data_IF_033259246150
#
_entry.id   IF_033259246150
#
_cell.length_a   1.000
_cell.length_b   1.000
_cell.length_c   1.000
_cell.angle_alpha   90.00
_cell.angle_beta   90.00
_cell.angle_gamma   90.00
#
_symmetry.space_group_name_H-M   'P 1'
#
loop_
_entity.id
_entity.type
_entity.pdbx_description
1 polymer ?
#
# COMPACT_ATOMS: atom_id res chain seq x y z
N UNK A 1 25.82 13.14 -3.61
CA UNK A 1 24.32 12.20 -3.40
C UNK A 1 23.57 12.72 -4.73
N UNK A 2 23.02 12.62 -5.54
CA UNK A 2 21.39 13.10 -6.34
C UNK A 2 20.49 13.19 -5.21
N UNK A 3 19.27 13.87 -5.19
CA UNK A 3 18.26 14.09 -4.51
C UNK A 3 17.55 13.21 -4.57
N UNK A 4 17.72 11.93 -5.64
CA UNK A 4 16.69 10.84 -5.84
C UNK A 4 17.78 9.72 -4.85
N UNK A 5 18.39 9.87 -4.47
CA UNK A 5 19.32 8.68 -3.40
C UNK A 5 19.07 8.92 -2.37
N UNK A 6 18.90 9.94 -1.99
CA UNK A 6 18.55 10.40 -0.87
C UNK A 6 16.70 10.20 -0.65
N UNK A 7 15.93 10.68 -1.11
CA UNK A 7 14.50 9.97 -1.48
C UNK A 7 14.23 8.42 -1.27
N UNK A 8 15.65 7.94 -1.97
CA UNK A 8 15.26 6.03 -1.81
C UNK A 8 15.38 5.71 -0.52
N UNK A 9 16.80 5.98 0.68
CA UNK A 9 16.88 6.07 1.94
C UNK A 9 16.16 6.52 2.62
N UNK A 10 15.46 7.73 2.56
CA UNK A 10 14.28 8.25 2.94
C UNK A 10 13.05 7.41 3.22
N UNK A 11 12.48 6.95 2.37
CA UNK A 11 11.46 5.84 1.82
C UNK A 11 11.69 4.66 2.14
N UNK A 12 13.09 4.34 1.87
CA UNK A 12 13.43 3.04 2.89
C UNK A 12 13.16 2.91 4.77
N UNK A 13 13.70 4.13 4.60
CA UNK A 13 13.70 4.29 6.78
C UNK A 13 12.31 4.62 7.21
N UNK A 14 11.78 5.02 6.12
CA UNK A 14 10.23 5.40 6.55
C UNK A 14 8.89 4.55 6.24
N UNK A 15 9.63 3.49 5.09
CA UNK A 15 8.49 2.76 4.85
C UNK A 15 8.34 1.01 5.60
N UNK A 16 9.63 0.40 5.65
CA UNK A 16 10.62 -0.86 5.94
C UNK A 16 10.87 -0.63 7.04
N UNK A 17 10.45 -1.97 7.97
CA UNK A 17 11.03 -2.59 9.33
C UNK A 17 12.48 -2.80 9.02
N UNK A 18 13.16 -3.44 7.74
CA UNK A 18 14.53 -3.99 7.57
C UNK A 18 15.44 -2.82 7.95
N UNK A 19 16.59 -2.94 8.37
CA UNK A 19 17.30 -1.51 8.70
C UNK A 19 17.74 -1.32 7.36
N UNK A 20 17.67 0.45 7.39
CA UNK A 20 18.21 1.21 6.37
C UNK A 20 19.94 1.58 6.80
N UNK A 21 20.34 0.91 5.41
CA UNK A 21 21.53 1.33 5.49
C UNK A 21 22.72 2.54 5.67
N UNK A 22 21.73 3.29 5.45
CA UNK A 22 21.68 5.37 5.75
C UNK A 22 20.61 5.94 6.07
N UNK A 23 20.58 5.78 7.35
CA UNK A 23 19.62 7.18 8.13
C UNK A 23 19.98 8.63 7.50
N UNK A 24 19.03 9.17 6.62
CA UNK A 24 19.05 10.39 6.43
C UNK A 24 18.01 10.75 6.13
N UNK A 25 17.69 12.70 6.72
CA UNK A 25 16.72 12.81 6.28
C UNK A 25 17.23 14.26 5.63
N UNK A 26 16.55 14.56 4.46
CA UNK A 26 16.71 16.00 3.63
C UNK A 26 15.17 16.38 3.18
N UNK A 27 14.82 17.81 3.46
CA UNK A 27 13.60 18.28 3.18
C UNK A 27 13.28 18.22 1.37
N UNK A 28 14.47 18.81 1.07
CA UNK A 28 14.19 19.20 -0.52
C UNK A 28 14.17 17.77 -1.37
N UNK A 29 14.60 16.66 -0.79
CA UNK A 29 14.44 15.07 -1.13
C UNK A 29 12.57 14.36 -0.82
N UNK A 30 12.18 15.47 -0.01
CA UNK A 30 10.82 14.68 0.15
C UNK A 30 9.37 13.95 -1.02
N UNK A 31 9.70 14.95 -2.10
CA UNK A 31 8.75 14.63 -3.60
C UNK A 31 9.72 13.52 -4.03
N UNK A 32 10.63 13.41 -3.88
CA UNK A 32 11.35 12.40 -4.32
C UNK A 32 10.99 11.05 -3.24
N UNK A 33 11.39 11.13 -2.31
CA UNK A 33 10.76 9.97 -1.15
C UNK A 33 9.81 9.61 -1.53
N UNK A 34 8.47 10.16 -2.23
CA UNK A 34 7.63 9.56 -2.28
C UNK A 34 7.52 9.45 -3.48
N UNK A 35 7.75 9.44 -4.77
CA UNK A 35 8.59 8.75 -6.36
C UNK A 35 9.16 7.43 -5.63
N UNK A 36 9.99 7.33 -4.70
CA UNK A 36 10.89 6.14 -4.88
C UNK A 36 9.59 5.17 -4.00
N UNK A 37 8.44 5.40 -3.87
CA UNK A 37 7.67 4.42 -3.49
C UNK A 37 7.63 2.75 -4.10
N UNK A 38 7.47 3.14 -5.14
CA UNK A 38 7.32 2.18 -6.36
C UNK A 38 8.49 0.89 -5.87
N UNK A 39 9.74 1.61 -5.86
CA UNK A 39 11.08 0.61 -5.82
C UNK A 39 11.01 0.25 -4.29
N UNK A 40 10.19 0.66 -3.36
CA UNK A 40 9.82 0.37 -1.54
C UNK A 40 9.00 -1.15 -2.38
N UNK A 41 7.78 -1.02 -2.75
CA UNK A 41 7.00 -1.69 -3.44
C UNK A 41 7.97 -3.33 -3.90
N UNK A 42 8.58 -2.64 -4.68
CA UNK A 42 9.63 -4.09 -5.16
C UNK A 42 10.29 -4.68 -4.03
N UNK A 43 10.73 -3.94 -3.33
CA UNK A 43 11.52 -4.87 -1.96
C UNK A 43 10.41 -5.40 -1.51
N UNK A 44 9.39 -5.05 -0.74
CA UNK A 44 8.48 -5.52 -0.08
C UNK A 44 7.48 -6.81 -1.06
N UNK A 45 7.35 -6.41 -2.29
CA UNK A 45 7.10 -8.06 -3.58
C UNK A 45 7.73 -8.68 -3.50
N UNK A 46 9.49 -8.72 -3.59
CA UNK A 46 10.22 -9.76 -3.72
C UNK A 46 9.95 -10.35 -2.69
N UNK A 47 9.74 -9.89 -1.09
CA UNK A 47 10.07 -10.71 0.00
C UNK A 47 8.52 -10.96 -0.05
N UNK A 48 7.99 -10.82 -0.33
CA UNK A 48 6.66 -11.51 -0.34
C UNK A 48 6.50 -12.88 -1.38
N UNK A 49 7.03 -12.50 -2.40
CA UNK A 49 7.32 -13.28 -3.27
C UNK A 49 8.35 -15.07 -2.67
N UNK A 50 9.01 -14.49 -2.09
CA UNK A 50 9.92 -15.43 -1.03
C UNK A 50 9.23 -15.88 -0.38
N UNK A 51 8.19 -15.30 0.58
CA UNK A 51 7.63 -16.01 1.63
C UNK A 51 6.20 -16.96 0.77
N UNK A 52 5.93 -16.51 -0.16
CA UNK A 52 5.15 -17.40 -1.14
C UNK A 52 5.96 -18.70 -1.37
N UNK A 53 7.09 -18.43 -1.84
CA UNK A 53 7.87 -19.95 -2.29
C UNK A 53 8.43 -20.37 -1.25
N UNK A 54 8.75 -20.02 0.07
CA UNK A 54 9.42 -20.79 1.38
C UNK A 54 8.01 -21.33 1.84
N UNK A 55 6.54 -20.24 1.64
CA UNK A 55 5.54 -21.37 2.41
C UNK A 55 4.38 -22.48 1.00
N UNK A 56 5.74 -23.06 0.01
CA UNK A 56 5.32 -24.04 -0.72
C UNK A 56 5.86 -25.09 -0.05
N UNK A 57 6.64 -25.08 1.21
CA UNK A 57 7.32 -25.92 1.65
C UNK A 57 6.62 -26.36 3.18
N UNK A 58 5.33 -25.36 3.52
CA UNK A 58 4.81 -25.33 4.77
C UNK A 58 4.00 -26.15 4.79
N UNK A 59 2.97 -26.70 5.72
CA UNK A 59 1.31 -27.19 5.18
C UNK A 59 0.64 -25.66 5.38
N UNK A 60 -0.58 -26.48 4.38
CA UNK A 60 -1.38 -24.88 3.62
C UNK A 60 -1.48 -23.82 4.51
N UNK A 61 -2.32 -23.96 5.71
CA UNK A 61 -3.02 -23.06 6.71
C UNK A 61 -1.65 -21.95 7.20
N UNK A 62 -0.29 -22.78 7.51
CA UNK A 62 1.10 -21.72 7.83
C UNK A 62 1.34 -21.20 6.70
N UNK A 63 1.37 -21.74 5.46
CA UNK A 63 1.74 -21.02 4.03
C UNK A 63 0.80 -19.63 3.42
N UNK A 64 -0.52 -19.89 3.74
CA UNK A 64 -1.64 -18.76 3.71
C UNK A 64 -1.18 -18.37 4.66
N UNK A 65 -0.96 -18.11 6.05
CA UNK A 65 -0.53 -17.46 7.32
C UNK A 65 0.61 -16.56 6.70
N UNK A 66 1.36 -17.18 6.82
CA UNK A 66 2.82 -16.14 5.95
C UNK A 66 2.80 -15.13 4.85
N UNK A 67 1.74 -15.62 3.86
CA UNK A 67 1.91 -14.87 2.66
C UNK A 67 0.81 -13.72 3.03
N UNK A 68 -0.66 -14.14 3.92
CA UNK A 68 -1.28 -12.94 4.38
C UNK A 68 -0.65 -11.80 5.70
N UNK A 69 0.73 -12.41 6.21
CA UNK A 69 1.15 -11.58 6.81
C UNK A 69 2.46 -10.73 6.47
N UNK A 70 2.92 -11.05 5.41
CA UNK A 70 4.25 -10.40 4.95
C UNK A 70 4.47 -9.18 4.85
N UNK A 71 3.65 -8.52 4.29
CA UNK A 71 3.40 -7.39 3.88
C UNK A 71 3.64 -6.34 4.67
N UNK A 72 2.39 -6.38 5.93
CA UNK A 72 2.36 -6.21 6.86
C UNK A 72 3.55 -5.92 8.15
N UNK A 73 4.01 -7.01 7.82
CA UNK A 73 5.13 -7.42 8.95
C UNK A 73 6.27 -6.29 8.24
N UNK A 74 6.56 -6.65 7.05
CA UNK A 74 7.86 -5.87 6.02
C UNK A 74 7.58 -4.57 5.91
N UNK A 75 6.31 -3.67 6.42
CA UNK A 75 6.33 -2.82 6.88
C UNK A 75 5.72 -1.92 7.92
N UNK A 76 6.21 -2.76 8.99
CA UNK A 76 5.61 -2.66 10.60
C UNK A 76 4.28 -2.02 10.45
N UNK A 77 3.04 -2.58 9.98
CA UNK A 77 2.21 -2.23 10.03
C UNK A 77 1.45 -0.59 9.33
N UNK A 78 2.17 0.31 9.34
CA UNK A 78 1.92 1.14 8.79
C UNK A 78 0.72 1.66 7.88
N UNK A 79 0.33 1.02 6.64
CA UNK A 79 -0.44 1.18 6.17
C UNK A 79 -1.67 0.03 6.57
N UNK A 80 -1.32 -0.73 7.20
CA UNK A 80 -2.77 -1.09 8.22
C UNK A 80 -3.28 -0.45 9.51
N UNK A 81 -2.09 0.53 10.14
CA UNK A 81 -2.47 1.50 11.06
C UNK A 81 -3.84 2.48 10.35
N UNK A 82 -3.08 3.11 8.82
CA UNK A 82 -3.82 3.95 8.77
C UNK A 82 -5.46 3.03 7.72
N UNK A 83 -5.42 1.91 7.59
CA UNK A 83 -6.47 1.27 7.29
C UNK A 83 -7.87 0.94 8.34
N UNK A 84 -7.20 0.78 9.95
CA UNK A 84 -7.93 0.60 10.69
C UNK A 84 -8.38 2.70 11.10
N UNK A 85 -7.66 3.62 11.23
CA UNK A 85 -8.11 4.85 11.63
C UNK A 85 -8.95 5.18 10.49
N UNK A 86 -9.34 4.88 9.20
CA UNK A 86 -9.56 5.29 8.21
C UNK A 86 -11.48 4.50 8.40
N UNK A 87 -11.26 3.36 8.40
CA UNK A 87 -12.41 2.73 9.25
C UNK A 87 -12.93 2.96 10.42
N UNK A 88 -12.20 3.33 11.48
CA UNK A 88 -12.91 4.17 12.59
C UNK A 88 -13.74 5.24 12.47
N UNK A 89 -12.97 6.26 11.55
CA UNK A 89 -13.45 7.21 11.15
C UNK A 89 -14.90 7.38 10.24
N UNK A 90 -14.96 6.53 8.97
CA UNK A 90 -15.82 6.15 8.53
C UNK A 90 -17.18 6.19 8.88
N UNK A 91 -16.56 4.89 9.21
CA UNK A 91 -17.56 3.78 9.91
C UNK A 91 -18.78 4.23 11.19
N UNK A 92 -17.67 5.52 11.76
CA UNK A 92 -18.34 6.21 12.75
C UNK A 92 -19.53 7.36 12.32
N UNK A 93 -19.80 7.19 11.19
CA UNK A 93 -20.92 7.43 10.17
C UNK A 93 -21.14 9.46 10.89
N UNK A 94 -20.37 9.92 11.96
CA UNK A 94 -20.44 11.35 12.07
C UNK A 94 -19.89 12.04 10.81
N UNK A 95 -20.10 13.42 11.36
CA UNK A 95 -20.00 14.56 10.61
C UNK A 95 -18.15 14.54 10.32
N UNK A 96 -18.07 15.46 9.57
CA UNK A 96 -16.94 15.91 8.80
C UNK A 96 -15.54 16.36 9.51
N UNK A 97 -15.90 16.82 10.65
CA UNK A 97 -15.04 17.24 11.47
C UNK A 97 -14.43 16.16 12.72
N UNK A 98 -15.78 15.45 13.27
CA UNK A 98 -15.69 14.47 14.63
C UNK A 98 -15.13 13.41 13.93
N UNK A 99 -14.75 12.94 12.13
CA UNK A 99 -14.54 12.44 11.63
C UNK A 99 -13.11 12.22 11.70
N UNK A 100 -12.71 13.62 11.19
CA UNK A 100 -11.03 14.06 11.14
C UNK A 100 -10.36 14.15 12.33
N UNK A 101 -11.42 14.35 13.58
CA UNK A 101 -10.55 14.18 14.84
C UNK A 101 -10.61 12.63 15.21
N UNK A 102 -11.79 11.84 14.91
CA UNK A 102 -11.51 10.32 14.97
C UNK A 102 -10.39 9.66 14.55
N UNK A 103 -9.84 10.05 13.28
CA UNK A 103 -8.65 9.97 11.98
C UNK A 103 -7.34 10.08 12.84
N UNK A 104 -7.00 11.22 14.03
CA UNK A 104 -5.87 12.03 14.51
C UNK A 104 -5.67 10.71 16.32
N UNK A 105 -7.01 10.35 16.68
CA UNK A 105 -6.68 9.85 18.53
C UNK A 105 -6.33 8.11 17.52
N UNK A 106 -5.34 8.51 19.01
CA UNK A 106 -4.08 7.33 19.15
C UNK A 106 -4.79 6.05 19.46
N UNK A 107 -6.51 6.09 20.30
CA UNK A 107 -7.41 5.04 20.63
C UNK A 107 -7.84 4.12 19.52
N UNK A 108 -7.70 3.32 19.43
CA UNK A 108 -8.13 2.09 18.48
C UNK A 108 -9.83 1.52 18.96
N UNK A 109 -10.80 2.15 17.78
CA UNK A 109 -11.80 2.00 18.62
C UNK A 109 -12.42 0.37 17.59
N UNK A 110 -14.07 0.40 18.12
CA UNK A 110 -14.53 -1.12 17.61
C UNK A 110 -14.90 -1.16 16.14
N UNK A 111 -14.88 -0.23 15.40
CA UNK A 111 -15.19 -0.60 13.54
C UNK A 111 -13.84 -0.95 13.28
N UNK A 112 -12.41 -0.19 14.04
CA UNK A 112 -11.37 -0.90 13.28
C UNK A 112 -10.66 -1.90 13.69
N UNK A 113 -11.04 -3.01 14.68
CA UNK A 113 -10.89 -4.17 15.06
C UNK A 113 -11.90 -4.85 13.84
N UNK A 114 -13.05 -4.57 14.18
CA UNK A 114 -14.34 -5.38 13.28
C UNK A 114 -13.58 -5.82 11.95
N UNK A 115 -13.14 -4.34 10.86
CA UNK A 115 -12.79 -4.57 9.76
C UNK A 115 -11.40 -5.12 9.56
N UNK A 116 -10.10 -4.47 10.45
CA UNK A 116 -8.99 -5.52 10.69
C UNK A 116 -9.07 -7.08 10.95
N UNK A 117 -10.23 -7.33 11.34
CA UNK A 117 -10.64 -8.99 11.25
C UNK A 117 -10.78 -9.52 10.20
N UNK A 118 -12.07 -8.73 9.57
CA UNK A 118 -12.35 -9.06 8.04
C UNK A 118 -11.42 -8.88 7.63
N UNK A 119 -10.68 -8.39 6.91
CA UNK A 119 -9.26 -7.98 6.06
C UNK A 119 -8.61 -9.16 6.54
N UNK A 120 -8.19 -9.62 7.45
CA UNK A 120 -7.33 -10.96 8.43
C UNK A 120 -7.97 -12.01 7.51
N UNK A 121 -9.13 -12.28 8.05
CA UNK A 121 -9.88 -13.64 7.29
C UNK A 121 -10.00 -13.46 6.15
N UNK A 122 -10.33 -12.42 4.85
CA UNK A 122 -10.37 -12.58 3.55
C UNK A 122 -9.26 -12.56 3.00
N UNK A 123 -8.14 -12.19 3.80
CA UNK A 123 -6.75 -12.39 2.63
C UNK A 123 -5.85 -13.56 3.30
N UNK A 124 -6.50 -14.36 4.78
CA UNK A 124 -5.74 -15.59 4.88
C UNK A 124 -6.74 -16.55 4.09
N UNK A 125 -8.12 -16.28 4.43
CA UNK A 125 -8.56 -17.39 3.68
C UNK A 125 -8.68 -17.06 1.78
N UNK A 126 -8.17 -16.50 0.86
CA UNK A 126 -7.79 -16.24 -0.20
C UNK A 126 -6.65 -17.03 -0.14
N UNK A 127 -5.61 -17.05 0.35
CA UNK A 127 -3.99 -17.73 0.09
C UNK A 127 -4.01 -18.97 0.72
N UNK A 128 -5.62 -19.33 1.45
CA UNK A 128 -5.53 -20.79 1.98
C UNK A 128 -6.13 -21.38 0.87
N UNK A 129 -6.96 -21.10 -0.06
CA UNK A 129 -7.47 -21.47 -1.21
C UNK A 129 -6.62 -21.89 -2.33
N UNK A 130 -5.33 -20.85 -2.47
CA UNK A 130 -4.80 -21.13 -3.35
C UNK A 130 -4.23 -21.98 -3.35
N UNK A 131 -4.12 -22.94 -4.82
CA UNK A 131 -3.64 -24.09 -5.00
C UNK A 131 -1.83 -23.54 -5.56
N UNK A 132 -1.53 -22.99 -6.33
CA UNK A 132 -0.20 -22.51 -6.49
C UNK A 132 -0.21 -21.04 -7.12
N UNK A 133 0.41 -20.09 -6.33
CA UNK A 133 0.78 -18.75 -6.22
C UNK A 133 2.39 -18.60 -7.38
N UNK A 134 1.89 -17.55 -8.21
CA UNK A 134 2.68 -17.32 -9.75
C UNK A 134 3.54 -15.82 -8.70
N UNK A 135 4.49 -15.87 -8.40
CA UNK A 135 5.39 -15.33 -7.79
C UNK A 135 5.67 -14.32 -8.43
N UNK A 136 5.98 -14.10 -9.42
CA UNK A 136 6.15 -12.92 -10.17
C UNK A 136 5.07 -11.51 -10.01
N UNK A 137 3.95 -11.89 -10.72
CA UNK A 137 2.57 -10.96 -10.54
C UNK A 137 2.54 -10.89 -9.17
N UNK A 138 2.65 -11.84 -7.97
CA UNK A 138 2.63 -11.24 -6.54
C UNK A 138 3.65 -10.41 -6.00
N UNK A 139 4.72 -10.37 -6.30
CA UNK A 139 5.81 -9.72 -6.43
C UNK A 139 5.47 -8.38 -7.32
N UNK A 140 4.45 -7.80 -7.78
CA UNK A 140 4.17 -6.29 -8.54
C UNK A 140 3.25 -5.84 -8.41
N UNK A 141 1.80 -6.89 -7.49
CA UNK A 141 1.25 -5.76 -6.56
C UNK A 141 1.64 -5.29 -5.92
N UNK A 142 2.57 -4.90 -4.97
CA UNK A 142 2.76 -4.03 -3.91
C UNK A 142 3.81 -2.90 -4.62
N UNK A 143 4.63 -2.65 -5.95
CA UNK A 143 4.86 -1.94 -7.22
C UNK A 143 3.34 -1.30 -7.41
N UNK A 144 2.50 -1.56 -8.12
CA UNK A 144 1.52 -1.28 -8.34
C UNK A 144 0.92 -0.40 -7.84
N UNK A 145 0.53 -0.70 -6.04
CA UNK A 145 -0.13 0.03 -4.88
C UNK A 145 0.43 0.86 -4.61
N UNK A 146 1.98 0.89 -4.51
CA UNK A 146 2.71 2.42 -4.01
C UNK A 146 3.36 3.19 -5.12
N UNK A 147 3.27 2.80 -6.34
CA UNK A 147 3.11 3.76 -7.26
C UNK A 147 1.89 4.62 -7.82
N UNK A 148 0.42 3.72 -7.32
CA UNK A 148 -0.69 4.72 -7.02
C UNK A 148 -0.69 5.36 -5.93
N UNK A 149 0.17 5.20 -4.75
CA UNK A 149 0.32 6.14 -3.38
C UNK A 149 0.84 7.40 -3.89
N UNK A 150 1.92 6.97 -4.25
CA UNK A 150 3.03 8.01 -5.07
C UNK A 150 1.91 9.32 -5.75
N UNK A 151 1.54 8.52 -6.75
CA UNK A 151 0.51 9.32 -7.48
C UNK A 151 -0.28 10.44 -6.61
N UNK A 152 -1.06 9.36 -5.77
CA UNK A 152 -2.21 10.14 -5.16
C UNK A 152 -1.87 11.39 -4.31
N UNK A 153 -1.08 11.06 -3.75
CA UNK A 153 -0.26 12.11 -2.54
C UNK A 153 0.51 13.50 -2.96
N UNK A 154 0.86 12.96 -4.62
CA UNK A 154 2.03 13.99 -5.11
C UNK A 154 0.38 14.84 -6.12
N UNK A 155 -0.42 14.14 -6.36
CA UNK A 155 -1.41 15.03 -7.47
C UNK A 155 -2.92 15.52 -6.58
N UNK A 156 -3.29 14.58 -5.77
CA UNK A 156 -4.63 14.97 -5.03
C UNK A 156 -4.38 16.07 -3.91
N UNK A 157 -5.56 17.07 -3.93
CA UNK A 157 -5.74 17.79 -2.55
C UNK A 157 -5.57 17.13 -0.99
N UNK A 158 -4.39 17.72 -0.84
CA UNK A 158 -4.33 17.17 1.11
C UNK A 158 -5.76 17.39 1.97
N UNK A 159 -5.29 17.22 2.89
CA UNK A 159 -6.41 17.59 3.99
C UNK A 159 -5.33 18.50 4.27
N UNK A 160 -6.38 19.69 5.44
CA UNK A 160 -5.37 20.71 5.70
C UNK A 160 -4.85 20.65 6.93
N UNK A 161 -4.78 19.27 7.59
CA UNK A 161 -3.95 19.30 8.37
C UNK A 161 -3.04 17.57 8.21
N UNK A 162 -3.03 17.85 7.14
CA UNK A 162 -1.84 16.48 6.60
C UNK A 162 -0.29 17.34 6.08
N UNK A 163 0.42 16.19 6.76
CA UNK A 163 1.60 16.80 6.64
C UNK A 163 2.40 16.64 5.19
N UNK A 164 1.68 16.60 3.96
CA UNK A 164 1.92 16.82 2.76
C UNK A 164 1.19 18.53 2.03
N UNK A 165 0.33 19.10 3.10
CA UNK A 165 -0.03 20.32 2.86
C UNK A 165 0.83 21.27 2.32
N UNK A 166 1.97 21.35 2.43
CA UNK A 166 2.98 21.99 1.62
C UNK A 166 3.60 22.45 0.75
N UNK A 167 3.64 20.65 -0.01
CA UNK A 167 3.90 19.92 -1.11
C UNK A 167 3.31 20.55 -2.30
N UNK A 168 4.61 21.02 -3.08
CA UNK A 168 4.29 21.51 -4.38
C UNK A 168 3.78 20.00 -5.48
N UNK A 169 2.87 20.42 -5.88
CA UNK A 169 2.19 18.89 -7.08
C UNK A 169 2.62 18.82 -8.27
N UNK A 170 2.82 17.88 -8.94
CA UNK A 170 2.98 17.79 -10.34
C UNK A 170 4.50 17.53 -10.18
N UNK A 171 5.27 17.34 -11.86
CA UNK A 171 6.56 17.60 -12.46
C UNK A 171 7.00 15.90 -12.31
N UNK A 172 8.62 15.85 -12.18
CA UNK A 172 9.19 14.63 -12.56
C UNK A 172 8.60 13.29 -11.61
N UNK A 173 8.92 13.32 -10.05
CA UNK A 173 7.79 12.53 -9.59
C UNK A 173 6.95 12.12 -9.67
N UNK A 174 6.03 12.44 -10.20
CA UNK A 174 4.86 12.34 -10.14
C UNK A 174 4.57 11.31 -12.13
N UNK A 175 5.10 11.98 -13.27
CA UNK A 175 6.04 11.16 -14.37
C UNK A 175 6.61 9.78 -14.19
N UNK A 176 7.66 10.17 -13.27
CA UNK A 176 8.32 8.82 -13.03
C UNK A 176 6.98 7.28 -12.01
N UNK A 177 6.78 7.80 -11.11
CA UNK A 177 5.18 7.08 -10.56
C UNK A 177 4.32 6.27 -11.86
N UNK A 178 3.97 7.73 -12.68
CA UNK A 178 3.19 6.68 -13.58
C UNK A 178 4.08 5.79 -14.79
N UNK A 179 4.94 5.92 -15.07
CA UNK A 179 5.67 5.25 -15.83
C UNK A 179 5.83 4.02 -15.32
N UNK A 180 6.24 4.09 -13.63
CA UNK A 180 6.32 2.78 -13.29
C UNK A 180 5.02 1.62 -13.24
N UNK A 181 4.29 2.43 -12.57
CA UNK A 181 2.58 1.64 -13.25
C UNK A 181 2.20 1.22 -13.77
N UNK A 182 2.47 2.00 -15.48
CA UNK A 182 2.10 1.54 -17.00
C UNK A 182 2.89 0.37 -16.93
N UNK A 183 4.44 0.63 -16.56
CA UNK A 183 5.44 -0.82 -17.27
C UNK A 183 4.74 -1.74 -16.24
N UNK A 184 4.32 -1.81 -15.14
CA UNK A 184 4.28 -2.70 -14.23
C UNK A 184 3.16 -3.40 -14.41
N UNK A 185 1.79 -2.84 -14.66
CA UNK A 185 0.96 -3.39 -15.43
C UNK A 185 0.68 -4.10 -16.58
N UNK A 186 1.70 -3.29 -17.51
CA UNK A 186 1.51 -3.90 -18.66
C UNK A 186 2.79 -5.09 -19.15
N UNK A 187 3.60 -4.93 -18.11
CA UNK A 187 4.10 -6.46 -18.48
C UNK A 187 3.76 -7.13 -17.38
N UNK A 188 3.05 -7.26 -16.78
CA UNK A 188 2.18 -8.61 -15.80
C UNK A 188 1.54 -9.01 -16.37
N UNK A 189 0.57 -8.14 -17.84
CA UNK A 189 -0.53 -9.17 -18.83
C UNK A 189 0.39 -9.86 -19.64
N UNK A 190 1.18 -8.89 -20.34
CA UNK A 190 1.68 -9.01 -21.56
C UNK A 190 2.97 -10.70 -21.24
N UNK A 191 3.61 -10.79 -20.07
CA UNK A 191 4.55 -11.43 -19.94
C UNK A 191 4.02 -12.57 -19.22
N UNK A 192 3.12 -12.40 -18.20
CA UNK A 192 2.56 -13.37 -17.11
C UNK A 192 0.75 -13.42 -17.36
N UNK A 193 -0.08 -12.85 -18.37
CA UNK A 193 -1.29 -12.89 -18.26
C UNK A 193 -1.87 -12.75 -16.54
N UNK A 194 -1.44 -11.77 -16.09
CA UNK A 194 -1.91 -11.46 -14.87
C UNK A 194 -2.30 -10.42 -14.76
N UNK A 195 -3.20 -9.93 -14.58
CA UNK A 195 -4.38 -8.94 -14.03
C UNK A 195 -4.02 -7.89 -12.61
N UNK A 196 -3.48 -9.15 -11.46
CA UNK A 196 -3.60 -8.87 -10.60
C UNK A 196 -2.59 -7.55 -10.01
N UNK A 197 -1.73 -6.89 -10.51
CA UNK A 197 -1.15 -5.68 -10.59
C UNK A 197 -2.03 -4.46 -11.30
N UNK A 198 -2.69 -4.21 -12.33
CA UNK A 198 -3.51 -3.49 -12.04
C UNK A 198 -5.20 -4.07 -11.34
N UNK A 199 -5.65 -5.06 -10.92
CA UNK A 199 -6.86 -4.96 -10.09
C UNK A 199 -6.10 -4.36 -8.48
N UNK A 200 -4.91 -4.46 -8.49
CA UNK A 200 -4.46 -3.46 -7.09
C UNK A 200 -4.75 -1.85 -7.65
N UNK A 201 -4.14 -1.61 -8.78
CA UNK A 201 -4.16 -0.29 -9.25
C UNK A 201 -5.88 0.00 -8.97
N UNK A 202 -6.70 -0.46 -9.56
CA UNK A 202 -8.01 -0.57 -9.62
C UNK A 202 -8.62 0.04 -8.12
N UNK A 203 -8.24 -1.25 -7.29
CA UNK A 203 -8.40 -1.28 -6.16
C UNK A 203 -8.17 0.13 -5.02
N UNK A 204 -6.84 0.35 -5.80
CA UNK A 204 -6.29 1.63 -5.03
C UNK A 204 -7.12 3.29 -5.07
N UNK A 205 -7.31 3.08 -6.70
CA UNK A 205 -7.97 4.72 -6.44
C UNK A 205 -9.49 4.43 -6.60
N UNK A 206 -10.55 3.36 -6.30
CA UNK A 206 -11.65 3.23 -5.62
C UNK A 206 -11.61 3.80 -4.23
N UNK A 207 -10.25 2.70 -3.76
CA UNK A 207 -10.91 2.75 -2.02
C UNK A 207 -10.23 4.67 -1.99
N UNK A 208 -9.15 5.01 -2.13
CA UNK A 208 -8.71 6.43 -1.82
C UNK A 208 -10.12 7.16 -2.38
N UNK A 209 -10.56 7.67 -3.75
CA UNK A 209 -11.42 8.34 -3.86
C UNK A 209 -12.96 8.29 -2.77
N UNK A 210 -13.09 6.36 -2.51
CA UNK A 210 -13.91 6.58 -1.31
C UNK A 210 -13.78 7.75 0.21
N UNK A 211 -12.17 7.14 0.57
CA UNK A 211 -11.93 7.57 1.44
C UNK A 211 -11.68 9.35 1.73
N UNK A 212 -11.08 9.96 0.15
CA UNK A 212 -11.23 11.36 -0.13
C UNK A 212 -12.20 12.04 0.02
N UNK A 213 -13.59 11.36 -0.26
CA UNK A 213 -14.55 12.19 -0.25
C UNK A 213 -15.15 11.96 1.27
N UNK A 214 -15.14 10.99 1.73
CA UNK A 214 -15.53 11.12 3.22
C UNK A 214 -14.46 12.01 4.26
N UNK A 215 -13.59 12.33 3.73
CA UNK A 215 -12.36 12.75 4.80
C UNK A 215 -11.85 14.05 3.88
N UNK A 216 -12.89 14.56 3.13
CA UNK A 216 -12.48 15.86 2.47
C UNK A 216 -10.68 16.34 2.33
N UNK A 217 -10.01 15.02 1.75
CA UNK A 217 -8.77 15.24 0.92
C UNK A 217 -7.91 13.89 1.13
N UNK A 218 -6.61 14.04 0.99
CA UNK A 218 -5.34 12.93 1.01
C UNK A 218 -4.52 13.01 1.72
N UNK A 219 -4.02 11.98 2.98
CA UNK A 219 -3.59 12.34 4.35
C UNK A 219 -2.87 11.20 4.36
N UNK A 220 -1.58 10.23 4.63
CA UNK A 220 -0.76 9.32 5.16
C UNK A 220 -2.19 8.03 4.96
N UNK A 221 -2.59 8.40 6.24
CA UNK A 221 -3.69 7.10 6.46
C UNK A 221 -4.77 6.95 5.42
N UNK A 222 -5.17 7.94 4.42
CA UNK A 222 -6.35 7.58 3.08
C UNK A 222 -5.34 6.60 2.65
N UNK A 223 -3.82 7.19 2.50
CA UNK A 223 -3.04 6.38 1.29
C UNK A 223 -2.78 4.98 1.87
N UNK A 224 -2.87 4.78 3.32
CA UNK A 224 -2.45 3.17 3.65
C UNK A 224 -3.63 2.34 3.87
N UNK A 225 -5.02 3.19 3.93
CA UNK A 225 -6.11 2.45 3.78
C UNK A 225 -6.50 1.97 1.98
N UNK A 226 -6.14 2.49 1.46
CA UNK A 226 -6.29 2.46 -0.23
C UNK A 226 -5.62 1.27 -0.45
N UNK A 227 -3.76 1.58 -0.04
CA UNK A 227 -2.76 0.82 0.13
C UNK A 227 -2.95 -1.05 0.40
N UNK A 228 -3.53 -0.86 1.72
CA UNK A 228 -4.34 -2.26 2.09
C UNK A 228 -5.14 -3.05 1.27
N UNK A 229 -6.57 -1.76 0.99
CA UNK A 229 -7.59 -2.40 -0.18
C UNK A 229 -6.46 -3.33 -1.23
N UNK A 230 -5.90 -2.34 -1.77
CA UNK A 230 -5.49 -2.16 -3.21
C UNK A 230 -4.55 -3.76 -2.85
N UNK A 231 -3.33 -4.22 -1.79
CA UNK A 231 -2.51 -5.42 -2.10
C UNK A 231 -3.95 -6.82 -1.82
N UNK A 232 -5.07 -6.18 -1.06
CA UNK A 232 -5.77 -7.36 -1.26
C UNK A 232 -6.80 -7.64 -2.62
N UNK A 233 -7.24 -6.51 -3.29
CA UNK A 233 -7.30 -7.33 -4.06
C UNK A 233 -6.37 -7.44 -5.44
N UNK A 234 -5.50 -7.06 -5.29
CA UNK A 234 -4.61 -7.43 -6.29
C UNK A 234 -4.11 -9.23 -5.90
N UNK A 235 -4.27 -9.11 -4.79
CA UNK A 235 -3.89 -10.88 -4.14
C UNK A 235 -5.26 -11.99 -4.37
N UNK A 236 -6.58 -11.13 -4.36
CA UNK A 236 -7.73 -12.11 -4.66
C UNK A 236 -7.61 -12.17 -5.98
N UNK A 237 -7.41 -11.21 -7.27
CA UNK A 237 -7.43 -11.43 -8.22
C UNK A 237 -6.44 -12.48 -8.61
N UNK A 238 -5.43 -12.66 -8.32
CA UNK A 238 -4.26 -13.33 -8.47
C UNK A 238 -4.59 -15.03 -8.05
N UNK A 239 -5.25 -14.94 -6.74
CA UNK A 239 -6.05 -16.24 -6.17
C UNK A 239 -7.43 -16.99 -7.53
N UNK A 240 -8.04 -16.12 -7.54
CA UNK A 240 -9.37 -16.10 -8.27
C UNK A 240 -10.02 -16.50 -10.23
N UNK A 241 -8.05 -15.96 -10.31
CA UNK A 241 -8.22 -15.90 -11.72
C UNK A 241 -6.99 -17.02 -12.43
N UNK A 242 -7.27 -17.79 -12.90
CA UNK A 242 -6.72 -18.98 -13.59
C UNK A 242 -6.76 -18.58 -14.92
#
# INVERSE_FOLDING_TARGET
MSDWIYGFFMAWGMFLTIPCPKKIWRESARRKMLACLPLIGLIVGGIWALCAWLGSFLPQPLAALLCAAAPWLITGFMHLDGYMDVCDAVLSRRDLETRQRILKDSHCGAFAVICLMLLTLCQWAGFLSAEALPLWPLALIPVASRACAALAVLTLRPMSTSQYSAMTRGGAPVVFAAIVLAAVCGLSVLLWDSFAPLAAAVCYWLAAWYAFRQLDGMSGDVSGFALTIAELGGAAVLVLWR
#
